data_IF_671787429191
#
_entry.id   IF_671787429191
#
_cell.length_a   1.000
_cell.length_b   1.000
_cell.length_c   1.000
_cell.angle_alpha   90.00
_cell.angle_beta   90.00
_cell.angle_gamma   90.00
#
_symmetry.space_group_name_H-M   'P 1'
#
loop_
_entity.id
_entity.type
_entity.pdbx_description
1 polymer ?
#
# COMPACT_ATOMS: atom_id res chain seq x y z
N UNK A 1 -7.54 -27.10 0.16
CA UNK A 1 -7.56 -25.29 0.61
C UNK A 1 -6.52 -24.72 0.94
N UNK A 2 -5.69 -24.59 0.42
CA UNK A 2 -4.30 -24.06 1.33
C UNK A 2 -4.53 -23.05 1.98
N UNK A 3 -4.43 -23.35 4.38
CA UNK A 3 -4.25 -22.47 4.75
C UNK A 3 -3.79 -21.04 4.49
N UNK A 4 -4.76 -19.94 3.84
CA UNK A 4 -4.04 -18.50 3.80
C UNK A 4 -3.99 -17.76 4.82
N UNK A 5 -2.41 -18.42 5.13
CA UNK A 5 -1.87 -16.92 6.16
C UNK A 5 -2.00 -15.89 5.90
N UNK A 6 -3.02 -14.47 6.53
CA UNK A 6 -3.54 -13.62 6.09
C UNK A 6 -2.27 -12.25 7.01
N UNK A 7 -1.38 -11.85 6.20
CA UNK A 7 -0.63 -10.81 6.45
C UNK A 7 -1.27 -9.78 7.55
N UNK A 8 -0.69 -9.46 8.59
CA UNK A 8 -0.85 -8.78 9.86
C UNK A 8 -0.15 -7.30 10.35
N UNK A 9 -0.09 -6.45 9.19
CA UNK A 9 1.11 -5.44 9.61
C UNK A 9 0.17 -4.37 10.56
N UNK A 10 1.30 -4.45 11.71
CA UNK A 10 0.61 -3.25 12.91
C UNK A 10 1.83 -2.09 13.02
N UNK A 11 1.38 -1.13 13.32
CA UNK A 11 2.55 0.14 13.92
C UNK A 11 3.48 -0.01 14.87
N UNK A 12 4.24 0.47 15.46
CA UNK A 12 5.14 0.81 16.52
C UNK A 12 3.87 1.16 17.43
N UNK A 13 2.99 1.71 17.33
CA UNK A 13 1.97 2.00 18.85
C UNK A 13 0.42 1.02 18.36
N UNK A 14 0.87 -0.27 17.66
CA UNK A 14 -0.15 -1.37 18.03
C UNK A 14 -1.17 -1.37 16.96
N UNK A 15 -1.05 -0.53 16.53
CA UNK A 15 -2.58 0.09 15.64
C UNK A 15 -2.10 -0.77 13.92
N UNK A 16 -3.29 -1.77 13.80
CA UNK A 16 -3.34 -1.73 12.31
C UNK A 16 -3.62 -1.53 11.14
N UNK A 17 -2.88 -1.38 10.18
CA UNK A 17 -2.41 -0.49 9.15
C UNK A 17 -3.95 -1.04 8.20
N UNK A 18 -4.48 -0.07 7.89
CA UNK A 18 -5.79 -0.27 6.79
C UNK A 18 -5.42 -0.42 5.60
N UNK A 19 -4.49 -1.39 5.17
CA UNK A 19 -4.26 -1.76 3.80
C UNK A 19 -6.34 -2.29 2.85
N UNK A 20 -6.55 -3.16 3.54
CA UNK A 20 -7.80 -3.46 2.98
C UNK A 20 -8.88 -2.30 2.45
N UNK A 21 -8.54 -1.38 3.59
CA UNK A 21 -9.48 0.12 3.13
C UNK A 21 -9.30 0.72 2.04
N UNK A 22 -7.73 0.85 2.11
CA UNK A 22 -7.34 1.95 1.11
C UNK A 22 -7.18 1.19 -0.14
N UNK A 23 -6.95 -0.27 -0.13
CA UNK A 23 -7.36 -1.30 -1.46
C UNK A 23 -8.75 -0.73 -1.99
N UNK A 24 -9.85 -1.08 -0.98
CA UNK A 24 -11.28 -0.30 -1.48
C UNK A 24 -11.49 0.54 -2.36
N UNK A 25 -10.94 1.81 -1.44
CA UNK A 25 -11.28 2.85 -2.09
C UNK A 25 -10.38 3.04 -3.65
N UNK A 26 -9.35 2.73 -3.12
CA UNK A 26 -8.26 2.65 -4.70
C UNK A 26 -8.88 2.02 -5.85
N UNK A 27 -9.73 0.61 -5.76
CA UNK A 27 -10.34 0.31 -6.64
C UNK A 27 -11.73 1.13 -7.30
N UNK A 28 -12.42 1.73 -6.32
CA UNK A 28 -13.42 3.12 -6.44
C UNK A 28 -13.04 3.64 -7.50
N UNK A 29 -12.08 4.62 -7.14
CA UNK A 29 -11.28 5.42 -7.78
C UNK A 29 -11.06 4.86 -9.10
N UNK A 30 -10.44 3.75 -9.38
CA UNK A 30 -10.21 3.18 -10.55
C UNK A 30 -11.52 2.55 -11.26
N UNK A 31 -12.56 2.71 -10.73
CA UNK A 31 -13.95 2.71 -11.99
C UNK A 31 -14.14 3.79 -12.04
N UNK A 32 -14.15 5.08 -11.06
CA UNK A 32 -14.43 6.74 -11.80
C UNK A 32 -13.30 6.78 -13.02
N UNK A 33 -12.09 6.19 -12.52
CA UNK A 33 -11.25 6.59 -14.19
C UNK A 33 -11.99 5.46 -15.33
N UNK A 34 -12.55 4.48 -14.89
CA UNK A 34 -13.06 3.62 -15.97
C UNK A 34 -14.14 4.30 -16.62
N UNK A 35 -15.19 4.57 -15.74
CA UNK A 35 -16.72 5.51 -16.49
C UNK A 35 -16.04 6.87 -17.21
N UNK A 36 -15.06 7.65 -16.68
CA UNK A 36 -14.18 8.49 -17.48
C UNK A 36 -13.34 8.45 -18.49
N UNK A 37 -13.33 7.19 -18.89
CA UNK A 37 -12.55 6.50 -20.13
C UNK A 37 -11.16 7.25 -20.11
N UNK A 38 -10.43 7.40 -18.55
CA UNK A 38 -8.75 7.58 -18.31
C UNK A 38 -8.10 5.88 -18.87
N UNK A 39 -7.35 6.47 -19.50
CA UNK A 39 -6.30 4.98 -19.79
C UNK A 39 -5.24 4.17 -18.48
N UNK A 40 -5.33 4.80 -17.78
CA UNK A 40 -4.91 4.47 -16.62
C UNK A 40 -5.92 3.87 -15.50
N UNK A 41 -6.67 3.51 -15.56
CA UNK A 41 -8.23 3.05 -15.33
C UNK A 41 -7.61 1.41 -14.23
N UNK A 42 -7.46 0.86 -15.21
CA UNK A 42 -6.73 -0.81 -14.68
C UNK A 42 -5.41 -0.09 -13.97
N UNK A 43 -4.32 0.56 -14.11
CA UNK A 43 -3.11 0.37 -13.60
C UNK A 43 -3.43 0.91 -12.35
N UNK A 44 -4.28 1.66 -12.22
CA UNK A 44 -4.85 2.18 -10.76
C UNK A 44 -5.64 1.02 -10.06
N UNK A 45 -6.42 0.15 -10.29
CA UNK A 45 -7.18 -0.96 -9.97
C UNK A 45 -6.01 -1.89 -9.65
N UNK A 46 -5.08 -2.50 -10.29
CA UNK A 46 -4.17 -3.15 -9.69
C UNK A 46 -3.00 -2.79 -9.15
N UNK A 47 -3.29 -1.47 -8.18
CA UNK A 47 -1.95 -1.30 -7.63
C UNK A 47 -1.97 -1.55 -6.26
N UNK A 48 -0.54 -2.39 -6.28
CA UNK A 48 -0.25 -3.33 -4.77
C UNK A 48 -1.30 -4.48 -4.96
N UNK A 49 -1.66 -5.08 -5.93
CA UNK A 49 -2.29 -6.06 -5.74
C UNK A 49 -1.17 -7.22 -5.75
N UNK A 50 0.25 -7.26 -5.88
CA UNK A 50 1.30 -8.43 -5.86
C UNK A 50 1.84 -7.83 -5.08
N UNK A 51 2.80 -8.35 -3.74
CA UNK A 51 3.90 -8.05 -2.82
C UNK A 51 4.32 -9.24 -2.81
N UNK A 52 5.98 -9.03 -3.04
CA UNK A 52 6.68 -10.22 -3.01
C UNK A 52 7.34 -9.54 -1.35
N UNK A 53 7.41 -10.59 -0.73
CA UNK A 53 8.40 -10.66 0.72
C UNK A 53 9.74 -11.23 0.56
N UNK A 54 10.63 -10.76 1.15
CA UNK A 54 11.70 -11.55 1.76
C UNK A 54 11.89 -11.71 3.39
N UNK A 55 12.34 -13.07 3.69
CA UNK A 55 12.27 -13.53 5.08
C UNK A 55 13.69 -12.93 5.28
N UNK A 56 13.94 -12.18 6.75
CA UNK A 56 15.26 -12.20 7.45
C UNK A 56 15.46 -13.31 8.42
N UNK A 57 16.55 -13.29 8.36
CA UNK A 57 17.18 -14.41 9.58
C UNK A 57 16.43 -14.56 10.69
N UNK A 58 16.36 -13.31 11.09
CA UNK A 58 15.32 -13.30 12.64
C UNK A 58 13.44 -13.73 12.29
N UNK A 59 13.01 -14.21 10.75
CA UNK A 59 11.59 -14.21 10.95
C UNK A 59 11.04 -12.75 9.94
N UNK A 60 11.72 -11.63 9.99
CA UNK A 60 10.92 -10.88 9.55
C UNK A 60 10.88 -10.69 8.70
N UNK A 61 9.05 -10.26 8.14
CA UNK A 61 9.15 -10.10 6.28
C UNK A 61 9.65 -8.48 6.04
N UNK A 62 10.35 -8.71 5.29
CA UNK A 62 10.70 -7.20 4.60
C UNK A 62 9.72 -7.27 2.62
N UNK A 63 9.17 -6.63 2.99
CA UNK A 63 8.75 -6.22 1.61
C UNK A 63 9.67 -5.57 0.33
N UNK A 64 10.12 -6.87 -0.48
CA UNK A 64 11.00 -6.63 -1.61
C UNK A 64 10.70 -6.04 -2.70
N UNK A 65 9.80 -6.47 -3.10
CA UNK A 65 9.07 -6.00 -4.65
C UNK A 65 7.11 -5.78 -4.71
N UNK A 66 7.49 -4.80 -5.43
CA UNK A 66 5.16 -4.74 -5.50
C UNK A 66 5.30 -3.73 -6.51
N UNK A 67 4.32 -3.56 -6.82
CA UNK A 67 3.94 -2.79 -8.06
C UNK A 67 3.52 -1.49 -8.09
N UNK A 68 2.77 -0.94 -8.14
CA UNK A 68 2.31 0.90 -7.62
C UNK A 68 1.79 1.14 -8.96
N UNK A 69 1.03 2.03 -9.06
CA UNK A 69 0.40 3.07 -10.04
C UNK A 69 1.05 4.25 -10.37
N UNK A 70 1.42 4.75 -9.28
CA UNK A 70 2.41 6.39 -8.87
C UNK A 70 1.41 7.46 -9.01
N UNK A 71 -0.22 7.27 -9.59
CA UNK A 71 -1.28 7.88 -9.63
C UNK A 71 -1.35 8.79 -8.56
N UNK A 72 -1.42 10.62 -8.91
CA UNK A 72 -1.08 11.37 -7.57
C UNK A 72 -2.57 11.17 -6.40
N UNK A 73 -3.46 10.73 -7.14
CA UNK A 73 -5.17 10.60 -6.73
C UNK A 73 -4.95 9.22 -5.67
N UNK A 74 -3.99 8.36 -6.07
CA UNK A 74 -4.28 6.91 -6.12
C UNK A 74 -4.42 6.64 -4.29
N UNK A 75 -5.35 5.99 -3.70
CA UNK A 75 -5.20 5.93 -2.46
C UNK A 75 -4.30 5.34 -1.61
N UNK A 76 -3.81 4.14 -2.35
CA UNK A 76 -2.71 3.36 -1.89
C UNK A 76 -1.52 4.31 -1.98
N UNK A 77 -0.75 4.90 -2.99
CA UNK A 77 0.04 5.38 -3.49
C UNK A 77 0.33 6.79 -2.81
N UNK A 78 -0.91 7.42 -2.53
CA UNK A 78 -0.79 8.86 -1.85
C UNK A 78 -0.67 7.95 -0.10
N UNK A 79 -1.47 7.63 0.19
CA UNK A 79 -1.37 6.61 1.74
C UNK A 79 0.41 6.17 1.73
N UNK A 80 0.56 5.60 0.98
CA UNK A 80 2.34 5.43 1.30
C UNK A 80 3.21 6.42 1.08
N UNK A 81 2.79 7.47 0.77
CA UNK A 81 3.65 8.55 0.59
C UNK A 81 3.74 9.36 2.02
N UNK A 82 2.02 9.62 2.17
CA UNK A 82 2.34 9.88 3.87
C UNK A 82 2.92 9.66 5.04
N UNK A 83 2.54 7.80 5.03
CA UNK A 83 3.55 7.84 5.69
C UNK A 83 5.16 7.80 5.60
N UNK A 84 5.53 7.49 4.75
CA UNK A 84 6.93 7.87 4.50
C UNK A 84 7.15 9.46 4.79
N UNK A 85 6.52 10.33 4.50
CA UNK A 85 6.45 11.68 4.66
C UNK A 85 6.38 12.29 6.49
N UNK A 86 5.57 11.13 7.24
CA UNK A 86 5.20 11.56 8.47
C UNK A 86 6.95 11.00 8.98
N UNK A 87 7.04 9.49 8.43
CA UNK A 87 8.59 8.76 9.05
C UNK A 87 9.87 9.81 8.74
N UNK A 88 9.85 10.48 7.95
CA UNK A 88 10.91 11.30 7.72
C UNK A 88 10.90 12.56 8.29
N UNK A 89 10.12 13.29 8.90
CA UNK A 89 9.43 14.23 9.32
C UNK A 89 10.03 14.37 10.87
N UNK A 90 9.67 13.02 11.68
CA UNK A 90 9.90 12.61 13.10
C UNK A 90 11.45 11.94 12.81
N UNK A 91 11.85 11.71 11.92
CA UNK A 91 13.58 11.27 12.33
C UNK A 91 14.18 13.13 12.16
N UNK A 92 13.77 14.07 11.16
CA UNK A 92 14.25 15.61 10.92
C UNK A 92 14.37 16.10 12.60
N UNK A 93 12.89 15.90 13.02
CA UNK A 93 12.57 16.68 14.59
C UNK A 93 13.58 15.56 16.00
N UNK A 94 13.55 14.86 15.43
CA UNK A 94 14.68 13.70 16.74
C UNK A 94 16.26 13.83 16.39
N UNK A 95 16.39 15.12 15.38
CA UNK A 95 17.84 15.47 15.08
C UNK A 95 18.02 16.56 16.48
#
# INVERSE_FOLDING_TARGET
MANEKVLVDRSKSGKVRPWRERKLENLQYGDYLQILHYKKAHRVKECGEVLRFVEDKNGHKKLAQTWFCHSRLCPLCNWRRAMKQSNQLTQILTE
#
